data_IF_926443167188
#
_entry.id   IF_926443167188
#
_cell.length_a   1.000
_cell.length_b   1.000
_cell.length_c   1.000
_cell.angle_alpha   90.00
_cell.angle_beta   90.00
_cell.angle_gamma   90.00
#
_symmetry.space_group_name_H-M   'P 1'
#
loop_
_entity.id
_entity.type
_entity.pdbx_description
1 polymer ?
#
# COMPACT_ATOMS: atom_id res chain seq x y z
N UNK A 1 20.54 -7.95 7.95
CA UNK A 1 19.93 -6.81 9.56
C UNK A 1 19.76 -8.33 10.09
N UNK A 2 20.39 -7.69 11.58
CA UNK A 2 20.06 -8.61 12.72
C UNK A 2 19.06 -8.99 13.49
N UNK A 3 17.85 -9.74 13.55
CA UNK A 3 16.73 -9.83 14.30
C UNK A 3 17.44 -10.13 15.56
N UNK A 4 16.64 -9.23 16.85
CA UNK A 4 16.90 -9.69 18.52
C UNK A 4 15.17 -9.84 18.66
N UNK A 5 15.35 -10.94 19.07
CA UNK A 5 13.55 -11.57 19.99
C UNK A 5 13.90 -10.35 21.72
N UNK A 6 12.83 -10.27 21.80
CA UNK A 6 12.27 -9.40 22.45
C UNK A 6 11.11 -9.69 23.02
N UNK A 7 10.41 -10.96 22.76
CA UNK A 7 8.68 -11.31 23.49
C UNK A 7 9.12 -13.17 23.42
N UNK A 8 8.22 -13.58 24.42
CA UNK A 8 7.91 -14.68 24.31
C UNK A 8 7.69 -15.34 23.07
N UNK A 9 6.54 -14.80 22.35
CA UNK A 9 6.06 -15.16 21.43
C UNK A 9 6.77 -15.14 19.95
N UNK A 10 8.22 -14.26 20.38
CA UNK A 10 9.25 -13.95 19.24
C UNK A 10 10.37 -15.15 19.25
N UNK A 11 10.43 -16.56 20.56
CA UNK A 11 10.97 -17.32 21.04
C UNK A 11 11.68 -18.24 19.71
N UNK A 12 12.72 -18.30 19.08
CA UNK A 12 12.97 -19.38 17.88
C UNK A 12 12.98 -18.59 16.88
N UNK A 13 12.14 -17.44 16.27
CA UNK A 13 11.60 -16.79 15.06
C UNK A 13 13.10 -16.23 14.52
N UNK A 14 14.18 -16.04 15.60
CA UNK A 14 15.51 -15.67 14.30
C UNK A 14 15.79 -16.46 13.77
N UNK A 15 15.79 -17.78 14.08
CA UNK A 15 16.18 -18.58 13.27
C UNK A 15 15.41 -19.12 12.13
N UNK A 16 13.90 -18.62 12.10
CA UNK A 16 13.47 -18.83 10.74
C UNK A 16 13.56 -17.48 9.89
N UNK A 17 14.05 -16.17 10.56
CA UNK A 17 14.59 -15.05 9.78
C UNK A 17 15.79 -15.27 8.89
N UNK A 18 16.74 -16.16 10.01
CA UNK A 18 17.79 -15.97 8.82
C UNK A 18 17.92 -17.21 7.89
N UNK A 19 17.14 -17.90 8.20
CA UNK A 19 17.17 -19.09 7.53
C UNK A 19 16.76 -19.25 5.89
N UNK A 20 15.21 -19.01 6.55
CA UNK A 20 13.93 -18.97 5.38
C UNK A 20 13.86 -17.71 4.75
N UNK A 21 13.75 -16.61 5.63
CA UNK A 21 13.46 -15.18 5.73
C UNK A 21 14.18 -14.30 4.69
N UNK A 22 15.62 -14.41 5.37
CA UNK A 22 16.79 -13.40 4.93
C UNK A 22 17.32 -13.87 3.59
N UNK A 23 17.26 -15.22 2.68
CA UNK A 23 18.00 -15.35 1.34
C UNK A 23 16.56 -14.65 0.12
N UNK A 24 15.40 -14.79 0.79
CA UNK A 24 14.34 -14.32 0.16
C UNK A 24 13.93 -12.54 0.40
N UNK A 25 14.20 -12.28 1.19
CA UNK A 25 14.49 -10.76 1.88
C UNK A 25 15.50 -9.86 0.55
N UNK A 26 16.78 -10.54 0.67
CA UNK A 26 17.62 -10.22 -0.17
C UNK A 26 17.20 -10.50 -1.89
N UNK A 27 17.06 -11.44 -2.01
CA UNK A 27 16.19 -11.62 -3.27
C UNK A 27 15.07 -10.36 -3.88
N UNK A 28 14.04 -10.49 -3.22
CA UNK A 28 13.49 -9.22 -3.10
C UNK A 28 13.58 -7.71 -3.08
N UNK A 29 14.93 -7.58 -2.56
CA UNK A 29 15.84 -5.89 -2.75
C UNK A 29 16.20 -5.96 -3.49
N UNK A 30 16.64 -6.78 -4.14
CA UNK A 30 17.95 -7.05 -5.56
C UNK A 30 16.50 -6.72 -6.49
N UNK A 31 15.22 -7.48 -6.63
CA UNK A 31 14.26 -6.88 -7.53
C UNK A 31 14.32 -5.95 -7.12
N UNK A 32 13.80 -5.08 -6.28
CA UNK A 32 13.34 -3.94 -5.92
C UNK A 32 14.31 -2.56 -6.75
N UNK A 33 15.40 -3.11 -6.64
CA UNK A 33 16.78 -2.49 -6.82
C UNK A 33 16.76 -2.55 -8.70
N UNK A 34 16.51 -3.93 -9.00
CA UNK A 34 16.53 -4.12 -10.66
C UNK A 34 15.54 -3.38 -11.23
N UNK A 35 14.17 -3.23 -10.71
CA UNK A 35 12.89 -2.62 -11.14
C UNK A 35 13.07 -1.10 -10.82
N UNK A 36 13.58 -0.67 -10.04
CA UNK A 36 14.21 0.93 -9.39
C UNK A 36 15.17 1.15 -10.76
N UNK A 37 16.13 0.14 -11.17
CA UNK A 37 16.84 0.60 -12.25
C UNK A 37 16.59 1.09 -13.83
N UNK A 38 15.70 -0.86 -13.99
CA UNK A 38 14.84 -0.43 -15.40
C UNK A 38 13.89 0.56 -15.25
N UNK A 39 13.14 0.96 -14.23
CA UNK A 39 12.15 2.51 -14.03
C UNK A 39 13.18 3.50 -14.91
N UNK A 40 13.89 3.98 -14.07
CA UNK A 40 14.60 4.72 -14.26
C UNK A 40 15.86 5.13 -15.49
N UNK A 41 15.79 4.17 -16.19
CA UNK A 41 16.33 3.70 -17.54
C UNK A 41 15.15 4.01 -18.88
N UNK A 42 14.21 3.16 -17.91
CA UNK A 42 12.88 3.41 -19.21
C UNK A 42 12.24 4.52 -18.98
N UNK A 43 12.35 5.74 -17.89
CA UNK A 43 11.79 6.97 -17.85
C UNK A 43 12.69 7.80 -18.67
N UNK A 44 14.11 7.62 -18.62
CA UNK A 44 15.44 8.54 -19.53
C UNK A 44 15.14 7.86 -20.91
N UNK A 45 14.37 6.37 -21.29
CA UNK A 45 14.56 6.60 -22.55
C UNK A 45 13.34 7.27 -23.04
N UNK A 46 11.71 6.93 -22.40
CA UNK A 46 10.73 7.78 -23.45
C UNK A 46 10.97 9.52 -22.74
N UNK A 47 12.04 9.81 -22.28
CA UNK A 47 11.94 11.29 -22.18
C UNK A 47 12.96 11.56 -23.11
N UNK A 48 13.93 10.92 -23.59
CA UNK A 48 14.69 11.45 -25.24
C UNK A 48 13.78 10.72 -26.28
N UNK A 49 13.16 10.09 -25.99
CA UNK A 49 11.92 9.66 -27.32
C UNK A 49 11.53 10.86 -27.48
N UNK A 50 10.57 11.28 -26.53
CA UNK A 50 9.28 12.61 -26.62
C UNK A 50 10.82 13.78 -27.13
N UNK A 51 11.22 14.30 -26.77
CA UNK A 51 12.26 15.01 -26.73
C UNK A 51 13.00 15.15 -28.32
N UNK A 52 13.00 13.94 -29.10
CA UNK A 52 13.82 13.08 -29.98
C UNK A 52 12.61 13.79 -31.19
N UNK A 53 11.23 13.22 -30.96
CA UNK A 53 10.08 13.43 -31.73
C UNK A 53 9.69 15.22 -31.88
N UNK A 54 9.65 15.99 -30.27
CA UNK A 54 9.73 17.37 -30.60
C UNK A 54 10.67 17.80 -31.79
N UNK A 55 12.10 17.58 -31.33
CA UNK A 55 12.97 18.46 -32.38
C UNK A 55 12.72 17.64 -34.35
N UNK A 56 12.88 17.01 -33.72
CA UNK A 56 12.16 16.32 -35.22
C UNK A 56 10.95 16.94 -35.45
N UNK A 57 9.86 16.75 -35.12
CA UNK A 57 8.07 17.70 -35.60
C UNK A 57 9.04 19.15 -36.07
N UNK A 58 9.87 19.98 -34.90
CA UNK A 58 10.22 21.28 -34.95
C UNK A 58 11.40 21.60 -36.69
N UNK A 59 12.18 20.59 -36.53
CA UNK A 59 12.72 20.32 -38.10
C UNK A 59 11.82 20.52 -39.16
N UNK A 60 10.41 19.32 -39.21
CA UNK A 60 9.80 19.55 -40.23
C UNK A 60 8.50 20.47 -40.34
N UNK A 61 8.08 21.25 -39.32
CA UNK A 61 7.28 22.42 -39.31
C UNK A 61 8.09 24.03 -39.62
N UNK A 62 9.23 23.57 -39.93
CA UNK A 62 10.43 24.86 -40.56
C UNK A 62 9.68 26.58 -39.53
N UNK A 63 10.33 26.22 -38.27
CA UNK A 63 10.74 27.07 -37.78
C UNK A 63 10.04 28.44 -37.49
N UNK A 64 8.79 28.52 -37.70
CA UNK A 64 8.59 30.09 -37.71
C UNK A 64 7.34 29.85 -36.92
N UNK A 65 7.85 31.12 -35.73
CA UNK A 65 6.72 31.56 -34.47
C UNK A 65 6.15 31.19 -33.52
N UNK A 66 5.22 29.92 -34.30
CA UNK A 66 4.49 28.83 -33.15
C UNK A 66 5.57 27.80 -32.60
N UNK A 67 6.82 27.95 -33.03
CA UNK A 67 8.02 27.05 -32.09
C UNK A 67 8.17 26.53 -30.74
N UNK A 68 7.72 27.59 -30.12
CA UNK A 68 8.42 27.68 -28.51
C UNK A 68 7.23 26.72 -27.40
N UNK A 69 6.12 27.14 -28.31
CA UNK A 69 5.02 26.51 -27.39
C UNK A 69 5.26 24.55 -27.37
N UNK A 70 5.22 24.27 -29.00
CA UNK A 70 5.08 22.87 -29.59
C UNK A 70 5.77 22.36 -28.36
N UNK A 71 7.52 22.96 -28.24
CA UNK A 71 8.29 22.16 -27.49
C UNK A 71 8.11 21.86 -26.22
N UNK A 72 7.19 23.01 -25.39
CA UNK A 72 7.07 23.15 -23.96
C UNK A 72 5.81 21.87 -23.49
N UNK A 73 4.79 22.13 -24.95
CA UNK A 73 3.90 20.88 -24.59
C UNK A 73 4.52 19.39 -24.72
N UNK A 74 5.08 19.30 -25.33
CA UNK A 74 5.73 17.74 -25.93
C UNK A 74 6.76 17.73 -24.75
N UNK A 75 7.70 18.50 -23.91
CA UNK A 75 8.14 18.55 -22.52
C UNK A 75 7.30 18.31 -21.24
N UNK A 76 6.45 19.08 -21.31
CA UNK A 76 5.43 18.86 -20.33
C UNK A 76 4.87 17.74 -20.61
N UNK A 77 4.39 16.85 -21.71
CA UNK A 77 3.66 15.70 -21.75
C UNK A 77 4.78 14.18 -21.60
N UNK A 78 5.74 14.39 -22.01
CA UNK A 78 7.03 13.43 -21.83
C UNK A 78 7.85 13.45 -20.66
N UNK A 79 7.45 14.67 -19.61
CA UNK A 79 7.77 14.54 -17.97
C UNK A 79 6.52 13.19 -17.62
N UNK A 80 5.01 14.11 -17.86
CA UNK A 80 4.25 13.19 -17.33
C UNK A 80 4.22 11.68 -17.58
N UNK A 81 4.57 11.28 -18.70
CA UNK A 81 4.35 9.85 -19.59
C UNK A 81 5.68 9.27 -18.56
N UNK A 82 6.91 10.17 -18.23
CA UNK A 82 7.85 9.65 -17.82
C UNK A 82 7.63 8.75 -16.26
N UNK A 83 6.67 10.09 -15.21
CA UNK A 83 6.13 10.00 -13.88
C UNK A 83 5.74 8.65 -13.80
N UNK A 84 4.12 8.54 -14.89
CA UNK A 84 3.33 7.44 -14.47
C UNK A 84 3.66 6.34 -15.49
N UNK A 85 4.82 6.36 -15.99
CA UNK A 85 5.30 4.79 -16.25
C UNK A 85 6.46 4.74 -14.91
N UNK A 86 6.83 5.41 -14.24
CA UNK A 86 7.74 4.91 -12.99
C UNK A 86 6.64 4.36 -12.34
N UNK A 87 5.50 5.09 -11.85
CA UNK A 87 4.86 4.61 -10.66
C UNK A 87 3.95 3.05 -10.99
N UNK A 88 3.69 3.02 -12.07
CA UNK A 88 3.10 1.86 -12.39
C UNK A 88 4.26 0.75 -12.37
N UNK A 89 5.54 1.03 -12.75
CA UNK A 89 6.15 -0.26 -11.98
C UNK A 89 6.74 0.04 -10.69
N UNK A 90 6.76 0.67 -9.89
CA UNK A 90 6.81 0.74 -8.34
C UNK A 90 5.60 0.24 -7.60
N UNK A 91 4.70 0.41 -8.00
CA UNK A 91 3.05 0.27 -7.46
C UNK A 91 3.26 -1.18 -7.21
N UNK A 92 3.74 -2.52 -8.13
CA UNK A 92 3.59 -3.77 -8.23
C UNK A 92 4.81 -4.60 -6.54
N UNK A 93 4.84 -3.42 -5.92
CA UNK A 93 6.14 -4.23 -5.17
C UNK A 93 5.49 -4.26 -3.07
N UNK A 94 4.51 -3.59 -3.25
CA UNK A 94 4.54 -2.91 -1.79
C UNK A 94 3.86 -4.63 -1.00
N UNK A 95 3.10 -5.28 -2.25
CA UNK A 95 2.46 -6.43 -2.09
C UNK A 95 3.41 -7.70 -1.62
N UNK A 96 3.79 -7.70 -2.02
CA UNK A 96 5.13 -9.06 -2.63
C UNK A 96 6.10 -9.57 -1.22
N UNK A 97 6.06 -8.38 0.04
CA UNK A 97 6.71 -8.56 1.06
C UNK A 97 5.53 -9.12 2.31
N UNK A 98 4.24 -8.59 2.48
CA UNK A 98 3.31 -8.95 3.19
C UNK A 98 3.04 -10.73 3.05
N UNK A 99 2.68 -10.98 1.80
CA UNK A 99 2.85 -12.16 1.05
C UNK A 99 3.93 -13.52 1.18
N UNK A 100 4.99 -12.70 1.48
CA UNK A 100 6.13 -13.17 1.69
C UNK A 100 6.37 -13.62 3.20
N UNK A 101 6.20 -13.16 4.02
CA UNK A 101 7.02 -12.74 5.75
C UNK A 101 5.12 -13.29 6.52
N UNK A 102 4.53 -13.00 6.23
CA UNK A 102 3.09 -13.14 6.71
C UNK A 102 3.31 -14.77 6.92
N UNK A 103 2.98 -15.15 5.92
CA UNK A 103 2.57 -17.02 5.99
C UNK A 103 3.71 -17.95 7.07
N UNK A 104 4.95 -17.06 6.96
CA UNK A 104 6.07 -17.90 8.11
C UNK A 104 6.14 -17.23 9.60
N UNK A 105 5.78 -15.79 9.71
CA UNK A 105 4.73 -15.88 11.02
C UNK A 105 3.79 -16.61 11.35
N UNK A 106 2.42 -16.70 10.68
CA UNK A 106 1.63 -17.44 11.26
C UNK A 106 1.70 -19.02 10.87
N UNK A 107 3.14 -19.42 10.47
CA UNK A 107 3.50 -20.67 10.93
C UNK A 107 4.00 -21.29 12.39
N UNK A 108 5.07 -20.28 12.57
CA UNK A 108 6.15 -19.98 13.55
C UNK A 108 4.91 -19.88 14.97
N UNK A 109 4.35 -18.65 14.55
CA UNK A 109 3.39 -18.68 16.03
C UNK A 109 2.17 -19.38 16.50
N UNK A 110 1.59 -20.39 15.17
CA UNK A 110 0.79 -21.20 15.16
C UNK A 110 -0.67 -20.95 15.19
N UNK A 111 -1.25 -21.33 14.89
CA UNK A 111 -3.06 -20.86 14.97
C UNK A 111 -3.93 -19.88 14.79
N UNK A 112 -2.54 -19.24 13.64
CA UNK A 112 -2.90 -17.54 12.81
C UNK A 112 -3.51 -17.88 11.69
N UNK A 113 -4.15 -17.52 10.97
CA UNK A 113 -4.32 -17.41 9.11
C UNK A 113 -4.33 -15.93 9.08
N UNK A 114 -3.90 -15.68 7.82
CA UNK A 114 -3.69 -14.56 6.79
C UNK A 114 -4.18 -14.57 5.51
N UNK A 115 -4.74 -13.22 5.50
CA UNK A 115 -5.27 -13.72 3.93
C UNK A 115 -4.88 -11.67 3.33
N UNK A 116 -4.58 -11.76 2.72
CA UNK A 116 -3.96 -10.68 2.19
C UNK A 116 -5.12 -9.39 1.17
N UNK A 117 -6.22 -9.68 0.72
CA UNK A 117 -7.05 -8.71 0.06
C UNK A 117 -8.06 -9.42 0.94
N UNK A 118 -8.94 -9.51 1.99
CA UNK A 118 -9.57 -10.21 2.62
C UNK A 118 -11.07 -9.52 2.45
N UNK A 119 -11.42 -8.88 0.82
CA UNK A 119 -12.49 -8.60 0.48
C UNK A 119 -13.71 -7.95 1.43
N UNK A 120 -13.77 -7.75 2.38
CA UNK A 120 -14.73 -7.03 2.98
C UNK A 120 -15.30 -7.79 4.58
N UNK A 121 -14.08 -9.15 4.49
CA UNK A 121 -14.59 -10.00 5.73
C UNK A 121 -14.58 -9.38 7.49
N UNK A 122 -14.02 -8.31 7.47
CA UNK A 122 -13.62 -7.59 8.76
C UNK A 122 -14.78 -6.48 8.42
N UNK A 123 -15.89 -6.51 9.49
CA UNK A 123 -16.82 -5.85 9.93
C UNK A 123 -16.56 -3.92 10.09
N UNK A 124 -16.57 -3.41 8.99
CA UNK A 124 -16.28 -2.06 9.15
C UNK A 124 -17.38 -1.18 9.52
N UNK A 125 -18.83 -1.65 9.06
CA UNK A 125 -19.90 -1.31 8.96
C UNK A 125 -20.40 -1.27 11.00
N UNK A 126 -19.86 -2.47 11.70
CA UNK A 126 -19.97 -2.43 12.85
C UNK A 126 -19.28 -1.38 13.72
N UNK A 127 -17.48 -1.17 13.12
CA UNK A 127 -17.30 -0.40 13.51
C UNK A 127 -17.37 1.14 13.68
N UNK A 128 -17.78 1.19 12.76
CA UNK A 128 -18.56 2.74 12.05
C UNK A 128 -20.39 2.91 13.31
N UNK A 129 -20.97 1.97 13.28
CA UNK A 129 -22.05 2.04 14.32
C UNK A 129 -21.65 2.26 15.34
N UNK A 130 -20.41 1.55 15.83
CA UNK A 130 -20.00 2.21 17.54
C UNK A 130 -19.12 3.58 18.12
N UNK A 131 -19.31 3.93 16.35
CA UNK A 131 -18.40 5.80 16.06
C UNK A 131 -17.27 5.84 16.54
N UNK A 132 -16.54 4.68 15.68
CA UNK A 132 -15.04 4.95 15.78
C UNK A 132 -14.77 5.45 14.60
N UNK A 133 -15.24 6.13 14.06
CA UNK A 133 -14.66 6.99 13.14
C UNK A 133 -15.66 7.38 11.69
N UNK A 134 -15.33 8.30 11.66
CA UNK A 134 -16.91 9.31 10.78
C UNK A 134 -17.37 9.07 9.13
N UNK A 135 -18.01 9.25 8.84
CA UNK A 135 -19.02 9.05 7.27
C UNK A 135 -17.87 8.22 6.57
N UNK A 136 -17.90 7.71 5.56
CA UNK A 136 -17.03 7.34 4.58
C UNK A 136 -17.84 6.54 3.47
N UNK A 137 -17.40 6.69 2.31
CA UNK A 137 -17.99 6.21 0.92
C UNK A 137 -17.14 4.97 0.54
N UNK A 138 -16.13 5.05 0.33
CA UNK A 138 -14.76 4.46 0.09
C UNK A 138 -13.83 3.08 1.36
N UNK A 139 -13.54 2.29 1.31
CA UNK A 139 -13.00 1.45 1.69
C UNK A 139 -12.49 -0.05 1.65
N UNK A 140 -11.10 0.05 2.02
CA UNK A 140 -10.49 -0.72 1.46
C UNK A 140 -9.55 -1.36 2.64
N UNK A 141 -9.76 -3.06 2.79
CA UNK A 141 -9.20 -3.76 3.58
C UNK A 141 -8.07 -4.29 3.08
N UNK A 142 -6.38 -4.91 3.86
CA UNK A 142 -5.68 -5.32 3.76
C UNK A 142 -5.00 -6.10 4.51
N UNK A 143 -4.58 -7.05 4.66
CA UNK A 143 -3.69 -8.34 5.71
C UNK A 143 -4.31 -8.48 6.95
N UNK A 144 -5.55 -9.08 6.62
CA UNK A 144 -6.42 -9.64 7.82
C UNK A 144 -5.70 -11.15 8.35
N UNK A 145 -5.39 -10.64 9.45
CA UNK A 145 -4.72 -11.92 10.20
C UNK A 145 -5.70 -12.21 11.24
N UNK A 146 -6.39 -13.10 11.61
CA UNK A 146 -7.07 -13.62 12.74
C UNK A 146 -6.83 -15.23 13.18
N UNK A 147 -7.10 -15.01 14.43
CA UNK A 147 -6.63 -16.23 15.43
C UNK A 147 -7.48 -16.43 16.53
N UNK A 148 -6.94 -16.70 17.80
CA UNK A 148 -7.34 -17.42 19.03
C UNK A 148 -6.26 -17.16 19.88
N UNK A 149 -6.37 -16.20 21.08
CA UNK A 149 -5.61 -15.98 22.13
C UNK A 149 -6.32 -16.08 23.36
N UNK A 150 -5.64 -17.25 24.07
CA UNK A 150 -6.25 -17.38 25.50
C UNK A 150 -8.06 -17.83 25.00
N UNK A 151 -8.30 -18.34 24.26
CA UNK A 151 -9.54 -19.10 23.92
C UNK A 151 -10.11 -17.64 23.63
N UNK A 152 -9.88 -16.85 23.29
CA UNK A 152 -10.54 -15.14 22.54
C UNK A 152 -10.38 -15.24 21.31
N UNK A 153 -11.06 -15.24 20.08
CA UNK A 153 -10.70 -15.03 18.48
C UNK A 153 -10.82 -13.85 18.43
N UNK A 154 -9.86 -13.32 17.66
CA UNK A 154 -9.40 -12.09 17.55
C UNK A 154 -9.31 -12.07 15.73
N UNK A 155 -9.44 -10.60 15.00
CA UNK A 155 -8.69 -10.27 14.41
C UNK A 155 -8.47 -8.78 13.93
N UNK A 156 -7.58 -8.96 12.83
CA UNK A 156 -6.53 -7.55 12.49
C UNK A 156 -6.76 -7.16 11.05
N UNK A 157 -6.76 -6.13 10.72
CA UNK A 157 -7.12 -5.85 9.53
C UNK A 157 -6.27 -4.27 9.53
N UNK A 158 -5.78 -4.20 8.28
CA UNK A 158 -5.43 -2.91 7.63
C UNK A 158 -6.50 -2.35 7.02
N UNK A 159 -6.64 -0.97 7.77
CA UNK A 159 -8.27 -0.53 6.86
C UNK A 159 -7.49 0.84 6.82
N UNK A 160 -8.20 1.46 5.46
CA UNK A 160 -8.27 2.74 4.50
C UNK A 160 -9.49 2.98 4.44
N UNK A 161 -9.64 4.02 5.08
CA UNK A 161 -11.32 4.56 4.84
C UNK A 161 -11.23 5.79 4.19
N UNK A 162 -12.23 6.19 3.18
CA UNK A 162 -11.95 7.68 2.54
C UNK A 162 -13.61 8.42 2.07
N UNK A 163 -14.01 9.09 2.29
CA UNK A 163 -14.94 10.00 1.76
C UNK A 163 -14.47 10.99 0.40
N UNK A 164 -15.14 10.10 -0.51
CA UNK A 164 -15.10 11.10 -2.13
C UNK A 164 -16.20 11.88 -2.12
N UNK A 165 -16.22 13.44 -2.09
CA UNK A 165 -17.49 13.98 -2.40
C UNK A 165 -17.70 14.64 -4.11
N UNK A 166 -18.46 14.88 -4.39
CA UNK A 166 -18.13 15.30 -5.94
C UNK A 166 -19.05 17.04 -5.88
N UNK A 167 -18.14 17.78 -6.37
CA UNK A 167 -19.06 19.17 -6.58
C UNK A 167 -20.01 19.81 -7.60
N UNK A 168 -20.80 20.68 -7.43
CA UNK A 168 -21.85 20.71 -8.79
C UNK A 168 -20.98 21.09 -10.01
N UNK A 169 -19.59 20.75 -10.14
CA UNK A 169 -18.96 20.95 -11.22
C UNK A 169 -17.84 20.00 -11.37
N UNK A 170 -18.57 19.16 -11.04
CA UNK A 170 -17.80 17.48 -11.59
C UNK A 170 -17.27 16.99 -10.39
N UNK A 171 -15.91 18.20 -9.91
CA UNK A 171 -14.74 17.92 -9.18
C UNK A 171 -15.16 17.09 -8.54
N UNK A 172 -14.57 15.75 -8.35
CA UNK A 172 -14.39 14.97 -6.99
C UNK A 172 -13.16 15.13 -6.38
N UNK A 173 -13.37 15.33 -4.69
CA UNK A 173 -12.10 15.76 -3.79
C UNK A 173 -12.80 14.66 -2.73
N UNK A 174 -11.73 13.86 -2.59
CA UNK A 174 -10.97 12.56 -1.35
C UNK A 174 -10.39 12.91 -0.64
N UNK A 175 -11.04 12.55 0.44
CA UNK A 175 -10.38 12.69 2.28
C UNK A 175 -10.16 11.61 2.85
N UNK A 176 -9.19 11.24 3.09
CA UNK A 176 -8.82 10.04 3.78
C UNK A 176 -9.60 10.15 5.45
N UNK A 177 -10.13 9.52 6.14
CA UNK A 177 -11.11 9.49 6.95
C UNK A 177 -10.33 8.58 8.08
N UNK A 178 -9.79 7.54 7.75
CA UNK A 178 -8.80 6.68 8.71
C UNK A 178 -7.96 5.57 7.80
N UNK A 179 -6.48 5.60 8.24
CA UNK A 179 -5.71 4.64 7.73
C UNK A 179 -4.84 4.53 8.91
N UNK A 180 -5.21 3.09 9.28
CA UNK A 180 -4.34 2.03 10.23
C UNK A 180 -4.72 0.95 10.38
N UNK A 181 -4.77 0.41 11.52
CA UNK A 181 -5.04 -0.91 12.59
C UNK A 181 -6.03 -0.99 12.74
N UNK A 182 -7.01 -2.12 12.29
CA UNK A 182 -8.30 -1.91 13.10
C UNK A 182 -8.04 -3.30 13.77
N UNK A 183 -8.99 -3.23 15.18
CA UNK A 183 -8.26 -4.74 15.67
C UNK A 183 -9.94 -5.17 16.11
N UNK A 184 -10.63 -6.44 16.12
CA UNK A 184 -11.41 -6.79 16.72
C UNK A 184 -11.26 -8.07 17.47
N UNK A 185 -11.47 -7.89 18.78
CA UNK A 185 -11.39 -9.07 20.19
C UNK A 185 -13.10 -9.73 20.46
N UNK A 186 -13.05 -10.84 20.31
CA UNK A 186 -14.34 -11.40 20.91
C UNK A 186 -13.89 -11.60 22.37
N UNK A 187 -15.17 -11.09 22.77
CA UNK A 187 -14.77 -11.41 24.78
C UNK A 187 -15.98 -12.74 24.71
N UNK A 188 -15.57 -13.79 25.90
CA UNK A 188 -16.62 -14.41 26.69
C UNK A 188 -17.50 -13.97 27.42
N UNK A 189 -18.26 -12.76 27.32
CA UNK A 189 -19.38 -12.15 27.94
C UNK A 189 -19.62 -10.83 27.57
N UNK A 190 -20.36 -10.62 27.45
CA UNK A 190 -21.10 -9.48 26.68
C UNK A 190 -20.79 -8.18 27.65
N UNK A 191 -20.13 -6.94 27.22
CA UNK A 191 -20.28 -6.03 28.07
C UNK A 191 -21.18 -5.20 28.07
N UNK A 192 -22.03 -4.55 28.77
CA UNK A 192 -23.34 -4.13 28.73
C UNK A 192 -23.53 -2.74 28.48
N UNK A 193 -22.17 -2.55 28.51
CA UNK A 193 -21.61 -0.58 28.40
C UNK A 193 -20.59 -0.74 27.39
N UNK A 194 -20.75 0.78 26.49
CA UNK A 194 -19.42 0.75 25.93
C UNK A 194 -18.62 1.67 26.26
N UNK A 195 -17.32 0.93 25.89
CA UNK A 195 -15.86 1.58 27.01
C UNK A 195 -15.09 2.37 25.88
N UNK A 196 -15.08 3.53 25.45
CA UNK A 196 -14.14 4.31 24.75
C UNK A 196 -12.24 4.16 25.66
N UNK A 197 -11.39 3.96 25.25
CA UNK A 197 -9.68 3.98 25.43
C UNK A 197 -9.98 5.07 24.55
N UNK A 198 -9.37 6.19 24.54
CA UNK A 198 -8.47 6.91 23.53
C UNK A 198 -7.15 7.31 24.13
N UNK A 199 -6.09 7.62 23.56
CA UNK A 199 -5.06 8.40 23.80
C UNK A 199 -5.03 9.54 23.71
N UNK A 200 -4.83 9.68 25.38
CA UNK A 200 -4.75 11.52 25.70
C UNK A 200 -3.73 12.61 24.57
N UNK A 201 -4.12 13.44 24.00
CA UNK A 201 -3.59 13.95 23.31
C UNK A 201 -3.11 15.26 23.59
#
# INVERSE_FOLDING_TARGET
MKFVEQGALEKGFRSVVQTRLGPKLEELEAKRKALLRKARLGTLAVFIAFEAAAGLLYLLVGGEGKTPWVIFVFAVVGVIAAFVYYNLQTDKWSGSLSDLIMPEICDHVGGLTFERDPEGRFQIATMRDLGMFGAHNRSTQRNLLSGTHHGMPFEIVQAMLEKTTTDANDNEQTTTVFEGLLFRIVLPRSVPTRILIAKDY
#
